data_IF_038299500174
#
_entry.id   IF_038299500174
#
_cell.length_a   1.000
_cell.length_b   1.000
_cell.length_c   1.000
_cell.angle_alpha   90.00
_cell.angle_beta   90.00
_cell.angle_gamma   90.00
#
_symmetry.space_group_name_H-M   'P 1'
#
loop_
_entity.id
_entity.type
_entity.pdbx_description
1 polymer ?
#
# COMPACT_ATOMS: atom_id res chain seq x y z
N UNK A 1 3.52 -15.88 22.54
CA UNK A 1 3.68 -14.36 22.18
C UNK A 1 5.41 -14.19 23.22
N UNK A 2 6.18 -13.75 22.01
CA UNK A 2 7.55 -13.20 22.19
C UNK A 2 7.23 -11.84 22.91
N UNK A 3 8.16 -11.28 23.55
CA UNK A 3 8.65 -10.03 24.31
C UNK A 3 8.68 -9.08 22.93
N UNK A 4 9.48 -9.46 22.02
CA UNK A 4 9.53 -9.08 20.78
C UNK A 4 8.48 -8.53 20.32
N UNK A 5 6.99 -9.77 19.84
CA UNK A 5 5.89 -9.14 19.44
C UNK A 5 4.69 -8.43 20.64
N UNK A 6 4.94 -8.26 21.26
CA UNK A 6 4.72 -7.13 22.77
C UNK A 6 5.01 -5.92 21.96
N UNK A 7 6.46 -5.71 22.10
CA UNK A 7 6.87 -4.36 21.80
C UNK A 7 6.86 -3.95 20.93
N UNK A 8 6.58 -4.69 19.55
CA UNK A 8 5.71 -4.07 18.23
C UNK A 8 3.86 -3.30 18.25
N UNK A 9 3.86 -4.09 19.38
CA UNK A 9 2.30 -3.27 19.38
C UNK A 9 2.12 -2.32 20.25
N UNK A 10 2.60 -2.59 21.49
CA UNK A 10 2.25 -1.25 22.43
C UNK A 10 3.53 -0.59 22.95
N UNK A 11 3.73 0.78 22.46
CA UNK A 11 4.71 1.67 22.56
C UNK A 11 4.24 2.00 24.14
N UNK A 12 5.21 1.64 25.48
CA UNK A 12 4.66 2.39 26.67
C UNK A 12 4.78 3.92 26.60
N UNK A 13 4.39 4.65 27.64
CA UNK A 13 4.41 5.93 27.85
C UNK A 13 5.78 6.06 28.72
N UNK A 14 6.22 4.84 28.70
CA UNK A 14 8.04 4.70 29.57
C UNK A 14 8.55 3.97 28.91
N UNK A 15 9.76 4.78 28.40
CA UNK A 15 10.72 4.26 27.31
C UNK A 15 11.33 3.15 28.47
N UNK A 16 11.51 3.03 29.22
CA UNK A 16 12.03 2.04 29.96
C UNK A 16 11.73 0.69 30.26
N UNK A 17 10.48 0.47 29.51
CA UNK A 17 9.36 -0.46 29.46
C UNK A 17 9.81 -1.63 28.22
N UNK A 18 10.36 -0.81 27.20
CA UNK A 18 10.63 -1.89 25.73
C UNK A 18 10.91 -2.81 26.03
N UNK A 19 11.22 -3.58 27.09
CA UNK A 19 11.58 -4.94 27.64
C UNK A 19 12.47 -6.01 26.47
N UNK A 20 13.04 -5.55 25.34
CA UNK A 20 13.99 -5.65 23.94
C UNK A 20 14.74 -6.45 24.83
N UNK A 21 15.27 -8.04 24.32
CA UNK A 21 16.46 -8.48 24.44
C UNK A 21 17.42 -7.94 23.72
N UNK A 22 17.73 -6.95 22.79
CA UNK A 22 18.53 -6.10 22.48
C UNK A 22 19.13 -4.85 23.59
N UNK A 23 18.47 -4.61 24.19
CA UNK A 23 18.35 -3.29 25.28
C UNK A 23 18.23 -1.74 24.51
N UNK A 24 17.64 -2.10 23.59
CA UNK A 24 17.30 -0.54 22.60
C UNK A 24 15.99 -0.03 23.37
N UNK A 25 15.69 1.36 23.11
CA UNK A 25 14.67 1.83 23.39
C UNK A 25 14.47 2.71 21.72
N UNK A 26 14.07 2.46 20.69
CA UNK A 26 13.53 2.46 19.68
C UNK A 26 12.76 4.26 19.80
N UNK A 27 13.51 4.64 18.83
CA UNK A 27 12.47 6.28 18.51
C UNK A 27 11.02 5.81 17.84
N UNK A 28 10.37 6.68 18.61
CA UNK A 28 8.55 6.75 17.30
C UNK A 28 8.68 6.40 16.17
N UNK A 29 9.86 6.75 15.41
CA UNK A 29 10.14 6.89 14.09
C UNK A 29 10.32 5.34 13.55
N UNK A 30 11.98 5.09 14.42
CA UNK A 30 12.75 3.49 14.32
C UNK A 30 11.36 2.58 14.57
N UNK A 31 10.48 2.80 15.80
CA UNK A 31 8.91 1.77 15.47
C UNK A 31 7.89 1.85 14.75
N UNK A 32 8.10 2.86 14.29
CA UNK A 32 6.68 2.89 12.98
C UNK A 32 7.04 2.66 11.56
N UNK A 33 8.41 3.26 11.26
CA UNK A 33 8.80 2.97 10.11
C UNK A 33 9.58 2.10 9.69
N UNK A 34 10.44 1.11 10.65
CA UNK A 34 11.66 0.23 10.72
C UNK A 34 12.76 0.82 10.31
N UNK A 35 14.37 0.25 9.72
CA UNK A 35 15.24 0.53 8.99
C UNK A 35 15.04 1.16 7.76
N UNK A 36 14.10 2.03 7.37
CA UNK A 36 13.85 2.39 5.45
C UNK A 36 15.37 3.92 5.86
N UNK A 37 16.19 3.27 4.76
CA UNK A 37 17.44 4.56 4.17
C UNK A 37 16.50 5.19 3.34
N UNK A 38 16.04 6.46 3.84
CA UNK A 38 15.49 7.55 2.85
C UNK A 38 14.39 7.91 3.22
N UNK A 39 13.19 8.54 2.72
CA UNK A 39 11.95 9.16 2.80
C UNK A 39 11.20 7.78 3.09
N UNK A 40 10.17 8.02 3.70
CA UNK A 40 9.14 6.80 4.07
C UNK A 40 8.21 7.38 2.70
N UNK A 41 7.48 6.20 2.45
CA UNK A 41 6.31 6.12 1.92
C UNK A 41 5.68 7.37 2.15
N UNK A 42 4.58 7.89 1.26
CA UNK A 42 3.49 8.67 1.62
C UNK A 42 2.57 8.04 1.33
N UNK A 43 2.00 8.00 2.44
CA UNK A 43 0.73 7.23 2.57
C UNK A 43 -0.59 8.50 3.07
N UNK A 44 -1.52 8.31 2.55
CA UNK A 44 -2.82 9.38 3.04
C UNK A 44 -3.49 9.09 3.60
N UNK A 45 -4.29 9.68 4.55
CA UNK A 45 -5.11 9.13 5.77
C UNK A 45 -4.98 8.17 6.30
N UNK A 46 -6.13 7.32 6.92
CA UNK A 46 -5.54 6.39 8.42
C UNK A 46 -5.90 5.37 6.98
N UNK A 47 -4.82 4.66 6.44
CA UNK A 47 -5.66 3.29 5.96
C UNK A 47 -6.34 1.93 6.93
N UNK A 48 -5.54 2.02 7.88
CA UNK A 48 -6.10 0.84 8.81
C UNK A 48 -7.40 1.43 8.89
N UNK A 49 -8.39 2.49 9.00
CA UNK A 49 -9.45 2.96 9.58
C UNK A 49 -10.51 2.75 8.19
N UNK A 50 -10.14 3.03 7.17
CA UNK A 50 -10.47 3.35 5.86
C UNK A 50 -10.84 2.12 5.32
N UNK A 51 -9.40 1.51 5.20
CA UNK A 51 -9.46 -0.14 4.21
C UNK A 51 -9.00 -1.08 4.85
N UNK A 52 -8.71 -0.89 6.50
CA UNK A 52 -8.11 -2.34 6.92
C UNK A 52 -6.81 -2.59 6.64
N UNK A 53 -6.11 -1.73 6.15
CA UNK A 53 -4.72 -1.95 5.49
C UNK A 53 -3.14 -1.58 6.46
N UNK A 54 -2.56 -2.80 6.95
CA UNK A 54 -1.45 -2.24 7.75
C UNK A 54 -0.26 -1.13 7.17
N UNK A 55 -0.74 -0.16 8.08
CA UNK A 55 0.38 1.20 7.64
C UNK A 55 1.90 0.71 7.33
N UNK A 56 2.27 -0.39 8.20
CA UNK A 56 3.68 -0.81 8.18
C UNK A 56 3.89 -1.97 7.38
N UNK A 57 2.76 -2.57 6.48
CA UNK A 57 3.09 -3.58 5.68
C UNK A 57 3.59 -3.39 3.85
N UNK A 58 3.78 -1.61 3.82
CA UNK A 58 3.72 -1.41 2.58
C UNK A 58 5.13 -1.32 1.72
N UNK A 59 5.23 -2.45 0.71
CA UNK A 59 6.19 -2.72 -0.10
C UNK A 59 6.18 -1.94 -1.64
N UNK A 60 7.36 -0.91 -1.77
CA UNK A 60 8.04 -0.58 -0.97
C UNK A 60 8.35 0.64 -0.34
N UNK A 61 8.69 0.35 0.98
CA UNK A 61 8.56 0.92 2.20
C UNK A 61 9.04 2.74 1.73
N UNK A 62 9.85 3.06 0.99
CA UNK A 62 10.76 4.43 0.74
C UNK A 62 9.50 4.68 0.04
N UNK A 63 10.29 6.41 -0.21
CA UNK A 63 9.00 6.73 -1.26
C UNK A 63 9.40 7.30 -2.70
N UNK A 64 10.82 7.34 -2.90
CA UNK A 64 11.59 7.03 -3.70
C UNK A 64 11.89 5.88 -4.50
N UNK A 65 11.35 6.12 -6.10
CA UNK A 65 11.63 4.28 -6.60
C UNK A 65 12.73 5.07 -8.22
N UNK A 66 13.67 4.19 -8.48
CA UNK A 66 14.33 4.45 -9.47
C UNK A 66 13.36 4.20 -10.80
N UNK A 67 13.34 5.10 -11.91
CA UNK A 67 12.62 5.17 -12.97
C UNK A 67 14.02 4.14 -13.97
N UNK A 68 13.54 3.72 -14.63
CA UNK A 68 14.93 3.14 -15.61
C UNK A 68 13.76 2.74 -16.51
N UNK A 69 13.84 3.43 -17.89
CA UNK A 69 13.25 2.91 -19.41
C UNK A 69 13.75 1.87 -19.80
N UNK A 70 15.08 1.50 -19.54
CA UNK A 70 15.74 0.51 -20.12
C UNK A 70 15.82 -0.99 -18.59
N UNK A 71 15.41 -0.49 -17.95
CA UNK A 71 15.44 -1.79 -16.88
C UNK A 71 14.51 -3.03 -17.48
N UNK A 72 14.78 -3.84 -17.22
CA UNK A 72 14.14 -5.43 -17.15
C UNK A 72 13.53 -5.76 -15.99
N UNK A 73 13.92 -5.17 -14.70
CA UNK A 73 13.96 -5.01 -13.12
C UNK A 73 12.44 -5.44 -12.95
N UNK A 74 11.83 -6.10 -11.93
CA UNK A 74 10.32 -5.83 -11.96
C UNK A 74 10.20 -5.65 -10.25
N UNK A 75 9.22 -4.38 -9.82
CA UNK A 75 9.50 -4.06 -8.63
C UNK A 75 7.43 -5.00 -8.38
N UNK A 76 7.78 -5.69 -7.38
CA UNK A 76 6.48 -6.16 -6.24
C UNK A 76 5.89 -4.48 -5.64
N UNK A 77 5.11 -4.38 -5.66
CA UNK A 77 3.98 -3.73 -4.85
C UNK A 77 2.98 -4.60 -3.96
N UNK A 78 2.99 -4.48 -2.31
CA UNK A 78 2.58 -5.19 -1.74
C UNK A 78 2.06 -4.57 -0.44
N UNK A 79 1.06 -5.38 0.30
CA UNK A 79 0.85 -4.78 1.58
C UNK A 79 -0.28 -5.76 2.47
N UNK A 80 -0.86 -5.57 3.52
CA UNK A 80 -1.65 -6.12 4.18
C UNK A 80 -2.56 -5.95 4.60
N UNK A 81 -3.32 -6.70 5.25
CA UNK A 81 -4.60 -6.51 6.49
C UNK A 81 -3.84 -5.72 7.74
N UNK A 82 -4.20 -5.56 8.72
CA UNK A 82 -4.07 -4.94 9.79
C UNK A 82 -3.60 -6.14 10.96
N UNK A 83 -4.53 -7.18 10.28
CA UNK A 83 -3.96 -8.17 10.93
C UNK A 83 -4.88 -9.43 10.63
N UNK A 84 -4.20 -11.16 10.76
CA UNK A 84 -4.78 -11.84 10.29
C UNK A 84 -6.08 -12.49 10.76
N UNK A 85 -6.78 -11.42 11.83
CA UNK A 85 -7.73 -11.98 12.43
C UNK A 85 -9.15 -11.01 12.24
N UNK A 86 -8.72 -9.54 11.38
CA UNK A 86 -9.33 -8.56 10.49
C UNK A 86 -9.83 -9.03 9.46
N UNK A 87 -11.34 -8.60 10.05
CA UNK A 87 -12.85 -9.10 9.43
C UNK A 87 -13.38 -8.16 9.10
N UNK A 88 -13.08 -7.79 7.32
CA UNK A 88 -13.54 -6.59 6.89
C UNK A 88 -15.42 -5.88 7.09
N UNK A 89 -16.06 -7.23 7.19
CA UNK A 89 -17.52 -7.01 7.02
C UNK A 89 -17.93 -6.78 8.74
N UNK A 90 -17.26 -7.45 9.92
CA UNK A 90 -17.21 -7.44 11.04
C UNK A 90 -16.54 -6.45 11.84
N UNK A 91 -15.57 -6.06 11.31
CA UNK A 91 -14.47 -4.83 12.55
C UNK A 91 -13.89 -4.17 11.33
N UNK A 92 -14.88 -3.34 10.52
CA UNK A 92 -14.62 -2.83 9.68
C UNK A 92 -15.79 -2.25 8.42
N UNK A 93 -15.83 -1.12 7.53
CA UNK A 93 -16.70 -0.49 6.71
C UNK A 93 -17.28 -1.61 5.51
N UNK A 94 -16.92 -2.86 5.91
CA UNK A 94 -17.55 -3.79 4.65
C UNK A 94 -16.32 -4.36 3.41
N UNK A 95 -16.75 -5.45 2.91
CA UNK A 95 -15.62 -5.75 2.05
C UNK A 95 -14.75 -4.70 1.57
N UNK A 96 -13.37 -5.39 1.27
CA UNK A 96 -12.58 -4.23 0.83
C UNK A 96 -12.64 -3.62 -0.60
N UNK A 97 -12.22 -2.92 -0.59
CA UNK A 97 -12.23 -2.44 -2.70
C UNK A 97 -11.19 -3.09 -3.34
N UNK A 98 -11.78 -2.74 -4.55
CA UNK A 98 -10.09 -3.38 -5.22
C UNK A 98 -9.52 -2.14 -5.35
N UNK A 99 -8.01 -2.55 -4.93
CA UNK A 99 -6.81 -1.77 -5.13
C UNK A 99 -6.37 -1.59 -6.61
N UNK A 100 -5.66 -0.39 -6.85
CA UNK A 100 -5.09 -0.44 -8.18
C UNK A 100 -3.85 0.71 -8.15
N UNK A 101 -2.89 0.26 -9.20
CA UNK A 101 -1.73 1.12 -9.36
C UNK A 101 -1.83 2.20 -10.33
N UNK A 102 -1.66 2.89 -10.24
CA UNK A 102 -1.13 4.35 -11.44
C UNK A 102 0.08 4.26 -12.00
N UNK A 103 0.25 3.87 -12.81
CA UNK A 103 1.64 4.25 -13.46
C UNK A 103 1.68 4.91 -14.42
N UNK A 104 2.83 5.64 -15.17
CA UNK A 104 2.50 6.94 -16.27
C UNK A 104 3.10 5.60 -17.84
N UNK A 105 3.67 4.50 -17.78
CA UNK A 105 3.71 4.01 -18.75
C UNK A 105 5.61 3.86 -19.38
N UNK A 106 5.71 3.06 -20.16
CA UNK A 106 7.49 3.01 -20.55
C UNK A 106 7.65 4.35 -20.75
N UNK A 107 7.10 5.68 -21.31
CA UNK A 107 7.09 6.82 -22.09
C UNK A 107 7.02 7.98 -20.98
N UNK A 108 6.22 7.51 -19.81
CA UNK A 108 5.45 8.68 -18.78
C UNK A 108 3.95 8.76 -19.87
N UNK A 109 3.54 8.75 -20.75
CA UNK A 109 2.50 9.25 -21.89
C UNK A 109 1.58 8.60 -21.93
N UNK A 110 1.49 7.02 -21.34
CA UNK A 110 0.75 6.26 -21.75
C UNK A 110 -0.05 5.78 -19.96
N UNK A 111 -0.58 6.64 -19.26
CA UNK A 111 -1.10 6.09 -17.90
C UNK A 111 -1.99 4.90 -17.95
N UNK A 112 -1.89 3.73 -17.01
CA UNK A 112 -2.73 3.01 -16.58
C UNK A 112 -2.85 2.51 -15.34
N UNK A 113 -3.78 1.96 -14.94
CA UNK A 113 -4.65 1.62 -13.58
C UNK A 113 -4.28 -0.24 -13.35
N UNK A 114 -3.53 -0.22 -12.79
CA UNK A 114 -3.10 -2.30 -12.37
C UNK A 114 -3.51 -2.47 -11.33
N UNK A 115 -4.75 -3.38 -11.22
CA UNK A 115 -5.42 -3.86 -10.24
C UNK A 115 -4.15 -5.38 -9.46
N UNK A 116 -4.56 -4.74 -8.12
CA UNK A 116 -4.30 -5.58 -7.38
C UNK A 116 -4.67 -6.98 -7.31
N UNK A 117 -3.56 -8.01 -6.93
CA UNK A 117 -4.13 -9.30 -6.59
C UNK A 117 -4.73 -9.04 -5.16
N UNK A 118 -5.24 -10.27 -4.33
CA UNK A 118 -5.90 -10.02 -3.24
C UNK A 118 -6.65 -11.63 -2.81
N UNK A 119 -5.47 -12.26 -1.84
CA UNK A 119 -5.73 -13.41 -1.35
C UNK A 119 -6.47 -13.64 -0.30
N UNK A 120 -7.33 -12.32 0.36
CA UNK A 120 -7.66 -12.32 1.99
C UNK A 120 -7.24 -11.62 2.77
N UNK A 121 -5.71 -12.06 2.67
CA UNK A 121 -4.74 -11.14 3.70
C UNK A 121 -3.79 -10.23 2.99
N UNK A 122 -3.33 -10.69 1.90
CA UNK A 122 -2.15 -9.63 0.71
C UNK A 122 -2.73 -9.34 -0.41
N UNK A 123 -2.49 -8.09 -0.52
CA UNK A 123 -2.34 -7.26 -1.70
C UNK A 123 -1.29 -7.45 -2.25
N UNK A 124 -0.71 -7.83 -3.68
CA UNK A 124 0.20 -7.67 -4.50
C UNK A 124 0.19 -7.26 -6.16
N UNK A 125 1.43 -6.86 -6.49
CA UNK A 125 1.40 -6.31 -7.73
C UNK A 125 3.01 -6.31 -8.24
N UNK A 126 3.09 -7.20 -9.33
CA UNK A 126 4.23 -7.03 -10.10
C UNK A 126 4.49 -5.95 -11.07
N UNK A 127 5.45 -5.11 -11.32
CA UNK A 127 5.15 -4.32 -12.16
C UNK A 127 6.49 -4.09 -12.94
N UNK A 128 6.85 -4.38 -14.28
CA UNK A 128 7.98 -3.65 -15.12
C UNK A 128 8.51 -2.42 -14.25
N UNK A 129 10.09 -1.93 -14.20
CA UNK A 129 10.36 -0.62 -13.78
C UNK A 129 9.96 0.47 -14.53
N UNK A 130 10.52 -0.07 -15.99
CA UNK A 130 9.90 0.30 -17.35
C UNK A 130 8.55 1.14 -17.48
N UNK A 131 7.61 0.80 -16.79
CA UNK A 131 6.42 0.52 -16.88
C UNK A 131 5.64 1.91 -16.14
N UNK A 132 6.70 2.12 -15.02
CA UNK A 132 6.25 2.93 -14.08
C UNK A 132 6.13 4.27 -14.43
N UNK A 133 6.36 4.55 -15.26
CA UNK A 133 7.07 6.10 -15.88
C UNK A 133 8.23 6.62 -16.21
N UNK A 134 8.27 8.07 -15.90
CA UNK A 134 9.39 9.09 -16.14
C UNK A 134 9.46 9.82 -14.75
N UNK A 135 11.50 10.03 -14.62
CA UNK A 135 11.41 10.72 -14.22
C UNK A 135 10.71 11.81 -13.23
N UNK A 136 10.17 12.25 -11.80
CA UNK A 136 9.69 13.54 -11.71
C UNK A 136 7.93 12.88 -11.58
N UNK A 137 7.69 12.00 -12.28
CA UNK A 137 6.25 11.56 -12.13
C UNK A 137 5.86 10.39 -10.87
N UNK A 138 4.60 10.07 -10.58
CA UNK A 138 4.29 9.59 -9.50
C UNK A 138 3.87 8.03 -9.91
N UNK A 139 3.92 7.19 -9.05
CA UNK A 139 3.05 6.34 -8.96
C UNK A 139 2.00 5.88 -7.33
N UNK A 140 0.85 6.24 -7.91
CA UNK A 140 0.03 6.25 -6.61
C UNK A 140 -1.04 4.49 -6.67
N UNK A 141 -1.03 4.32 -5.51
CA UNK A 141 -2.02 3.51 -4.92
C UNK A 141 -3.47 4.28 -4.78
N UNK A 142 -4.45 3.48 -5.34
CA UNK A 142 -5.82 3.83 -4.82
C UNK A 142 -6.86 2.74 -5.00
N UNK A 143 -7.87 2.98 -4.16
CA UNK A 143 -9.11 1.99 -3.93
C UNK A 143 -10.10 2.57 -5.05
N UNK A 144 -10.76 1.78 -5.25
CA UNK A 144 -12.27 1.84 -6.42
C UNK A 144 -12.89 2.39 -5.56
N UNK A 145 -13.56 3.78 -5.25
CA UNK A 145 -14.89 3.44 -4.33
C UNK A 145 -16.15 3.45 -4.40
N UNK A 146 -16.28 3.89 -6.17
CA UNK A 146 -17.11 3.53 -6.93
C UNK A 146 -17.25 3.51 -8.05
N UNK A 147 -18.45 2.53 -8.99
CA UNK A 147 -18.43 2.27 -10.16
C UNK A 147 -19.87 2.47 -10.83
N UNK A 148 -20.44 3.35 -12.05
CA UNK A 148 -21.13 4.38 -12.20
C UNK A 148 -21.99 5.01 -11.04
N UNK A 149 -21.48 5.24 -10.36
CA UNK A 149 -21.99 6.04 -8.87
C UNK A 149 -22.39 5.02 -7.82
N UNK A 150 -22.42 3.91 -7.95
CA UNK A 150 -22.82 2.81 -7.01
C UNK A 150 -21.61 2.66 -5.98
N UNK A 151 -21.36 2.02 -4.97
CA UNK A 151 -20.49 1.83 -3.97
C UNK A 151 -20.02 0.47 -4.46
N UNK A 152 -18.40 0.50 -4.42
CA UNK A 152 -17.54 -0.48 -5.37
C UNK A 152 -17.02 -1.73 -4.15
N UNK A 153 -17.12 -1.87 -3.05
CA UNK A 153 -17.56 -2.58 -1.47
C UNK A 153 -17.28 -3.95 -2.51
N UNK A 154 -16.13 -4.70 -2.07
CA UNK A 154 -16.12 -6.54 -3.16
C UNK A 154 -15.61 -6.48 -4.05
N UNK A 155 -15.78 -5.40 -4.94
CA UNK A 155 -15.39 -5.41 -6.58
C UNK A 155 -14.30 -6.42 -6.74
N UNK A 156 -14.53 -7.39 -7.32
CA UNK A 156 -13.00 -8.24 -7.90
C UNK A 156 -12.07 -7.57 -8.68
N UNK A 157 -10.80 -7.92 -8.82
CA UNK A 157 -9.99 -7.32 -10.11
C UNK A 157 -10.23 -7.81 -11.29
N UNK A 158 -10.90 -8.66 -11.37
CA UNK A 158 -11.56 -9.30 -12.96
C UNK A 158 -12.92 -8.73 -12.95
N UNK A 159 -13.53 -7.89 -11.73
CA UNK A 159 -14.92 -7.28 -12.11
C UNK A 159 -14.39 -5.61 -12.54
N UNK A 160 -13.68 -5.37 -12.13
CA UNK A 160 -12.65 -4.29 -12.67
C UNK A 160 -12.33 -3.99 -13.51
N UNK A 161 -11.44 -5.06 -13.87
CA UNK A 161 -10.79 -5.00 -15.76
C UNK A 161 -11.90 -5.04 -16.93
N UNK A 162 -13.03 -5.83 -16.27
CA UNK A 162 -14.18 -6.00 -17.24
C UNK A 162 -14.25 -3.97 -17.39
N UNK A 163 -14.57 -3.79 -16.69
CA UNK A 163 -15.43 -2.20 -16.84
C UNK A 163 -14.51 -1.17 -16.78
N UNK A 164 -13.00 -1.24 -16.57
CA UNK A 164 -11.89 -0.49 -16.90
C UNK A 164 -11.96 0.40 -18.07
N UNK A 165 -11.98 1.87 -18.38
CA UNK A 165 -12.11 2.85 -19.61
C UNK A 165 -13.56 2.31 -20.08
N UNK A 166 -14.08 1.58 -19.64
CA UNK A 166 -16.04 1.32 -19.82
C UNK A 166 -17.09 2.20 -19.01
N UNK A 167 -16.90 2.80 -17.78
CA UNK A 167 -17.44 3.20 -16.90
C UNK A 167 -16.63 4.40 -16.20
N UNK A 168 -17.59 4.88 -15.73
CA UNK A 168 -17.03 6.32 -14.39
C UNK A 168 -16.88 5.67 -13.19
N UNK A 169 -15.87 5.64 -12.75
CA UNK A 169 -14.85 5.60 -11.38
C UNK A 169 -14.88 6.36 -10.97
N UNK A 170 -14.76 5.96 -9.19
CA UNK A 170 -14.74 6.99 -8.39
C UNK A 170 -13.02 6.57 -7.71
N UNK A 171 -12.23 7.30 -7.27
CA UNK A 171 -11.02 6.80 -6.39
C UNK A 171 -10.64 7.65 -5.25
N UNK A 172 -10.13 6.54 -4.40
CA UNK A 172 -9.44 7.38 -3.00
C UNK A 172 -8.03 7.25 -2.97
N UNK A 173 -7.47 8.50 -2.39
CA UNK A 173 -6.01 8.38 -2.57
C UNK A 173 -4.99 7.31 -1.59
N UNK A 174 -4.57 5.84 -1.70
CA UNK A 174 -3.87 5.65 -0.05
C UNK A 174 -2.40 5.85 0.07
N UNK A 175 -1.76 6.02 -1.11
CA UNK A 175 -0.23 5.96 -1.18
C UNK A 175 0.21 6.81 -2.16
N UNK A 176 1.71 7.04 -1.91
CA UNK A 176 2.03 7.67 -3.50
C UNK A 176 3.78 7.41 -3.25
N UNK A 177 4.49 7.38 -4.06
CA UNK A 177 5.88 6.82 -5.04
C UNK A 177 6.11 7.86 -5.62
N UNK A 178 7.63 8.59 -5.37
CA UNK A 178 8.23 9.57 -7.01
C UNK A 178 9.13 8.70 -6.99
N UNK A 179 8.87 9.48 -8.61
CA UNK A 179 10.13 8.65 -9.79
C UNK A 179 11.49 9.22 -9.52
N UNK A 180 12.56 9.04 -8.83
CA UNK A 180 13.49 9.75 -8.75
C UNK A 180 14.39 9.75 -10.22
#
# INVERSE_FOLDING_TARGET
MSNEDFGIKHFPADKSHFFRNDGKILTWEEYFIGKIVGEPLQIFSSPEDLHGISQTSFTPPQKYLQASPTSNEIIRFQFSKICTHYDFERHGPGKPYCMVLKVGGVDGRKEDMMAFEFDGFWWWLDVPVRQLGTRGQTVGLFAITSVDGEGARGLSKSGYEGKKGRCGMGFDGVAVWVLG
#
